data_IF_020373824649
#
_entry.id   IF_020373824649
#
_cell.length_a   1.000
_cell.length_b   1.000
_cell.length_c   1.000
_cell.angle_alpha   90.00
_cell.angle_beta   90.00
_cell.angle_gamma   90.00
#
_symmetry.space_group_name_H-M   'P 1'
#
loop_
_entity.id
_entity.type
_entity.pdbx_description
1 polymer ?
#
# COMPACT_ATOMS: atom_id res chain seq x y z
N UNK A 1 -8.05 2.73 -24.68
CA UNK A 1 -7.29 4.32 -24.08
C UNK A 1 -6.18 3.91 -24.21
N UNK A 2 -5.13 5.01 -24.45
CA UNK A 2 -3.40 4.72 -24.37
C UNK A 2 -3.23 5.03 -23.53
N UNK A 3 -2.55 4.84 -22.26
CA UNK A 3 -2.25 5.39 -20.94
C UNK A 3 -0.78 6.27 -21.49
N UNK A 4 -1.04 7.53 -21.18
CA UNK A 4 0.22 7.99 -21.62
C UNK A 4 0.89 8.87 -20.47
N UNK A 5 2.11 9.17 -20.56
CA UNK A 5 2.71 9.91 -19.00
C UNK A 5 3.40 11.12 -19.91
N UNK A 6 3.13 12.14 -19.64
CA UNK A 6 3.45 13.69 -19.65
C UNK A 6 5.13 13.89 -19.77
N UNK A 7 5.89 13.94 -20.56
CA UNK A 7 7.01 14.62 -20.68
C UNK A 7 7.56 15.01 -19.32
N UNK A 8 7.03 16.24 -18.58
CA UNK A 8 6.87 16.71 -17.02
C UNK A 8 6.97 15.61 -16.04
N UNK A 9 5.92 15.09 -16.03
CA UNK A 9 6.22 13.86 -15.26
C UNK A 9 7.29 12.78 -15.38
N UNK A 10 7.76 12.34 -16.25
CA UNK A 10 8.99 11.77 -16.60
C UNK A 10 10.21 12.50 -15.98
N UNK A 11 10.11 13.50 -16.33
CA UNK A 11 11.66 14.38 -15.92
C UNK A 11 11.31 14.28 -14.72
N UNK A 12 10.29 14.85 -14.05
CA UNK A 12 10.24 14.69 -12.66
C UNK A 12 10.60 13.26 -11.98
N UNK A 13 10.16 12.34 -12.41
CA UNK A 13 10.59 11.17 -11.72
C UNK A 13 12.17 10.43 -12.23
N UNK A 14 12.64 10.86 -13.44
CA UNK A 14 14.00 10.68 -13.81
C UNK A 14 15.28 11.71 -12.73
N UNK A 15 14.71 12.57 -11.91
CA UNK A 15 15.59 13.82 -11.38
C UNK A 15 15.67 12.91 -10.08
N UNK A 16 14.56 11.76 -9.50
CA UNK A 16 14.49 11.40 -8.83
C UNK A 16 16.41 10.56 -7.76
N UNK A 17 16.33 10.75 -7.05
CA UNK A 17 17.54 9.64 -6.14
C UNK A 17 17.16 8.70 -6.76
N UNK A 18 17.97 7.32 -6.80
CA UNK A 18 17.52 6.22 -7.61
C UNK A 18 16.66 5.15 -6.15
N UNK A 19 16.94 5.25 -5.33
CA UNK A 19 16.13 4.51 -4.12
C UNK A 19 15.02 4.94 -4.61
N UNK A 20 14.49 6.19 -4.40
CA UNK A 20 13.11 7.12 -4.25
C UNK A 20 12.40 6.53 -5.77
N UNK A 21 13.28 6.83 -6.72
CA UNK A 21 12.54 6.28 -8.37
C UNK A 21 12.36 4.80 -8.43
N UNK A 22 12.96 4.22 -7.46
CA UNK A 22 12.91 2.33 -7.37
C UNK A 22 11.84 2.60 -6.66
N UNK A 23 11.51 2.94 -5.67
CA UNK A 23 10.50 2.98 -4.72
C UNK A 23 8.81 3.09 -5.66
N UNK A 24 8.83 4.67 -6.14
CA UNK A 24 8.05 4.80 -7.32
C UNK A 24 7.38 4.03 -8.33
N UNK A 25 8.42 3.96 -8.89
CA UNK A 25 8.16 2.64 -10.00
C UNK A 25 7.66 0.94 -9.01
N UNK A 26 7.70 1.24 -7.99
CA UNK A 26 7.00 -0.07 -7.19
C UNK A 26 5.55 -0.02 -7.10
N UNK A 27 5.13 1.15 -6.02
CA UNK A 27 3.89 1.72 -5.63
C UNK A 27 3.67 1.90 -6.85
N UNK A 28 3.49 2.03 -7.99
CA UNK A 28 3.34 2.30 -9.48
C UNK A 28 2.55 1.07 -10.22
N UNK A 29 3.62 0.10 -10.15
CA UNK A 29 3.35 -0.92 -10.74
C UNK A 29 2.13 -1.76 -9.74
N UNK A 30 2.58 -1.65 -8.23
CA UNK A 30 1.45 -2.59 -7.13
C UNK A 30 0.36 -1.70 -7.91
N UNK A 31 -0.21 -0.42 -7.82
CA UNK A 31 -1.37 0.15 -7.99
C UNK A 31 -1.77 -0.30 -10.09
N UNK A 32 -1.24 -0.53 -10.82
CA UNK A 32 -1.41 -1.06 -12.08
C UNK A 32 -1.97 -2.69 -11.81
N UNK A 33 -1.28 -3.21 -11.29
CA UNK A 33 -2.08 -4.53 -10.63
C UNK A 33 -3.10 -4.22 -10.11
N UNK A 34 -3.24 -3.54 -8.95
CA UNK A 34 -4.31 -3.98 -8.19
C UNK A 34 -6.04 -3.07 -9.21
N UNK A 35 -5.64 -2.24 -9.96
CA UNK A 35 -6.91 -1.60 -10.82
C UNK A 35 -7.09 -2.74 -11.99
N UNK A 36 -5.92 -3.18 -12.65
CA UNK A 36 -6.13 -4.50 -13.64
C UNK A 36 -6.69 -5.76 -12.91
N UNK A 37 -6.79 -6.39 -11.58
CA UNK A 37 -6.72 -7.26 -10.77
C UNK A 37 -8.60 -6.61 -10.88
N UNK A 38 -9.18 -5.84 -9.99
CA UNK A 38 -10.03 -4.98 -9.80
C UNK A 38 -11.29 -4.73 -11.20
N UNK A 39 -10.61 -4.73 -12.26
CA UNK A 39 -11.26 -4.03 -13.44
C UNK A 39 -11.89 -2.68 -13.28
N UNK A 40 -10.95 -1.41 -12.39
CA UNK A 40 -10.87 -0.15 -12.43
C UNK A 40 -10.02 0.19 -13.34
N UNK A 41 -10.46 0.93 -14.27
CA UNK A 41 -10.23 2.05 -15.50
C UNK A 41 -9.18 2.71 -14.57
N UNK A 42 -7.68 3.60 -15.34
CA UNK A 42 -7.13 4.56 -15.03
C UNK A 42 -6.95 5.78 -15.24
N UNK A 43 -7.34 6.69 -15.10
CA UNK A 43 -7.95 8.19 -15.14
C UNK A 43 -6.69 8.51 -15.73
N UNK A 44 -5.79 8.59 -15.13
CA UNK A 44 -4.35 9.62 -15.02
C UNK A 44 -3.05 8.87 -14.79
N UNK A 45 -2.29 8.59 -15.86
CA UNK A 45 -0.64 7.95 -15.49
C UNK A 45 0.14 9.17 -14.64
N UNK A 46 0.17 10.50 -15.28
CA UNK A 46 0.58 11.31 -14.99
C UNK A 46 0.06 11.83 -13.08
N UNK A 47 -1.18 11.50 -12.89
CA UNK A 47 -1.70 11.55 -11.33
C UNK A 47 -1.10 10.33 -10.57
N UNK A 48 -1.34 9.12 -11.05
CA UNK A 48 -0.72 7.81 -10.09
C UNK A 48 0.69 8.11 -10.14
N UNK A 49 1.41 8.62 -10.88
CA UNK A 49 2.91 8.70 -10.79
C UNK A 49 3.28 10.09 -9.25
N UNK A 50 2.15 11.13 -9.83
CA UNK A 50 2.55 12.28 -8.93
C UNK A 50 2.15 12.20 -7.05
N UNK A 51 1.06 11.17 -7.45
CA UNK A 51 0.87 10.60 -5.54
C UNK A 51 1.82 9.39 -5.71
N UNK A 52 2.40 8.61 -6.48
CA UNK A 52 3.47 7.95 -6.17
C UNK A 52 4.53 8.28 -5.19
N UNK A 53 5.03 9.46 -6.01
CA UNK A 53 6.20 10.41 -5.46
C UNK A 53 5.89 10.55 -3.74
N UNK A 54 4.72 11.56 -3.51
CA UNK A 54 4.40 11.47 -2.57
C UNK A 54 4.15 10.44 -1.83
N UNK A 55 3.57 9.47 -1.74
CA UNK A 55 4.03 8.05 -0.58
C UNK A 55 5.06 7.73 -1.06
N UNK A 56 5.87 7.16 -1.93
CA UNK A 56 7.18 6.94 -1.41
C UNK A 56 7.86 7.82 -0.53
N UNK A 57 7.63 9.47 -0.73
CA UNK A 57 8.44 10.76 0.31
C UNK A 57 8.19 10.05 1.67
N UNK A 58 6.75 9.82 2.02
CA UNK A 58 6.31 9.29 3.17
C UNK A 58 6.15 8.10 3.63
N UNK A 59 6.55 7.08 2.98
CA UNK A 59 6.95 6.19 3.35
C UNK A 59 8.82 5.55 3.61
N UNK A 60 9.25 6.76 3.20
CA UNK A 60 10.76 6.68 3.13
C UNK A 60 10.77 7.59 4.57
N UNK A 61 10.47 8.87 4.76
CA UNK A 61 10.14 9.58 6.14
C UNK A 61 9.55 8.97 7.48
N UNK A 62 8.77 7.67 7.67
CA UNK A 62 7.97 6.83 8.13
C UNK A 62 8.03 5.43 7.79
N UNK A 63 9.02 5.13 7.63
CA UNK A 63 9.25 3.89 7.79
C UNK A 63 7.60 2.47 8.62
N UNK A 64 7.29 2.27 7.41
CA UNK A 64 5.99 1.35 7.97
C UNK A 64 6.66 0.80 9.27
N UNK A 65 6.32 0.67 10.72
CA UNK A 65 6.20 0.21 11.96
C UNK A 65 6.53 -1.74 11.18
N UNK A 66 7.25 -2.14 12.20
CA UNK A 66 7.76 -3.63 11.69
C UNK A 66 6.33 -4.39 12.50
N UNK A 67 5.67 -4.98 12.00
CA UNK A 67 4.64 -5.62 12.30
C UNK A 67 5.12 -6.88 13.24
N UNK A 68 5.39 -6.56 14.72
CA UNK A 68 5.28 -7.08 15.78
C UNK A 68 4.25 -8.00 15.63
N UNK A 69 4.67 -9.30 15.95
CA UNK A 69 3.79 -10.51 15.91
C UNK A 69 2.56 -10.13 16.85
N UNK A 70 1.68 -10.32 15.99
CA UNK A 70 0.30 -10.32 17.31
C UNK A 70 0.61 -10.95 18.52
N UNK A 71 0.03 -10.15 19.65
CA UNK A 71 0.84 -10.43 21.08
C UNK A 71 -0.42 -11.89 21.20
N UNK A 72 0.23 -12.87 21.09
CA UNK A 72 -0.51 -14.14 21.84
C UNK A 72 -1.25 -13.55 23.19
N UNK A 73 -2.16 -12.56 23.38
CA UNK A 73 -2.66 -12.65 24.34
C UNK A 73 -3.66 -13.80 24.25
N UNK A 74 -3.70 -15.02 24.83
CA UNK A 74 -4.71 -15.94 25.00
C UNK A 74 -5.86 -15.07 25.56
N UNK A 75 -6.72 -15.35 24.34
CA UNK A 75 -8.45 -15.00 24.87
C UNK A 75 -8.45 -14.85 25.98
N UNK A 76 -8.98 -14.03 27.23
CA UNK A 76 -9.55 -14.59 28.62
C UNK A 76 -10.77 -15.36 28.49
N UNK A 77 -10.18 -16.85 28.52
CA UNK A 77 -11.11 -17.93 28.90
C UNK A 77 -11.65 -17.74 30.35
N UNK A 78 -13.11 -17.69 30.32
CA UNK A 78 -13.81 -17.45 31.81
C UNK A 78 -14.12 -18.99 31.97
N UNK A 79 -14.56 -20.00 32.65
CA UNK A 79 -15.40 -20.93 33.09
C UNK A 79 -16.92 -20.64 32.73
N UNK A 80 -17.46 -20.72 32.18
CA UNK A 80 -19.08 -20.89 31.82
C UNK A 80 -19.09 -21.32 32.48
N UNK A 81 -20.47 -21.01 33.31
CA UNK A 81 -21.56 -21.52 34.63
C UNK A 81 -22.66 -22.36 33.88
N UNK A 82 -22.10 -23.54 33.77
CA UNK A 82 -22.93 -24.91 34.12
C UNK A 82 -24.16 -25.04 35.30
N UNK A 83 -25.47 -24.67 34.23
CA UNK A 83 -26.87 -24.43 34.97
C UNK A 83 -26.88 -26.87 35.74
N UNK A 84 -26.82 -26.84 36.75
CA UNK A 84 -27.57 -27.60 37.66
C UNK A 84 -28.50 -28.55 36.72
N UNK A 85 -28.97 -28.15 35.79
CA UNK A 85 -30.35 -28.64 35.14
C UNK A 85 -29.15 -29.47 33.58
N UNK A 86 -28.05 -29.18 33.44
CA UNK A 86 -27.12 -29.85 32.15
C UNK A 86 -25.93 -30.50 33.17
N UNK A 87 -26.24 -31.23 34.40
CA UNK A 87 -25.29 -32.07 34.46
C UNK A 87 -25.97 -33.20 34.82
#
# INVERSE_FOLDING_TARGET
MQLTVSSETLRKVNNLPDAKRAKVISIVKRHLRACAKNGCPLESLDRVYLEAMEVAEMEMKFPEPEKKFFREWEARHYDQYISPKAA
#
